data_IF_652687656337
#
_entry.id   IF_652687656337
#
_cell.length_a   1.000
_cell.length_b   1.000
_cell.length_c   1.000
_cell.angle_alpha   90.00
_cell.angle_beta   90.00
_cell.angle_gamma   90.00
#
_symmetry.space_group_name_H-M   'P 1'
#
loop_
_entity.id
_entity.type
_entity.pdbx_description
1 polymer ?
#
# COMPACT_ATOMS: atom_id res chain seq x y z
N UNK A 1 -17.94 -11.14 -2.86
CA UNK A 1 -17.21 -11.61 -1.44
C UNK A 1 -16.10 -10.70 -1.07
N UNK A 2 -16.19 -10.53 0.10
CA UNK A 2 -15.76 -8.97 0.65
C UNK A 2 -13.63 -9.52 1.00
N UNK A 3 -13.48 -10.65 0.39
CA UNK A 3 -12.20 -11.30 0.70
C UNK A 3 -11.36 -11.24 -0.77
N UNK A 4 -12.38 -11.19 -2.02
CA UNK A 4 -12.00 -11.56 -3.24
C UNK A 4 -10.84 -10.81 -3.51
N UNK A 5 -10.72 -9.20 -3.26
CA UNK A 5 -9.62 -8.49 -3.93
C UNK A 5 -8.21 -8.98 -3.27
N UNK A 6 -8.00 -9.19 -1.61
CA UNK A 6 -6.89 -9.89 -0.75
C UNK A 6 -6.50 -11.08 -1.26
N UNK A 7 -7.58 -11.63 -1.77
CA UNK A 7 -7.21 -13.39 -2.01
C UNK A 7 -6.48 -13.23 -3.54
N UNK A 8 -7.02 -12.03 -4.69
CA UNK A 8 -6.37 -11.72 -6.18
C UNK A 8 -4.78 -11.08 -5.79
N UNK A 9 -4.99 -10.26 -4.63
CA UNK A 9 -3.83 -9.52 -4.62
C UNK A 9 -2.14 -10.65 -4.23
N UNK A 10 -2.72 -11.37 -3.23
CA UNK A 10 -1.99 -12.53 -2.35
C UNK A 10 -1.61 -13.64 -3.76
N UNK A 11 -2.74 -13.82 -4.11
CA UNK A 11 -1.81 -15.24 -5.76
C UNK A 11 -1.34 -13.80 -6.31
N UNK A 12 -1.52 -13.03 -6.85
CA UNK A 12 -0.74 -12.65 -7.98
C UNK A 12 0.24 -11.93 -7.21
N UNK A 13 0.89 -11.76 -6.19
CA UNK A 13 2.18 -11.34 -5.11
C UNK A 13 2.68 -12.87 -5.13
N UNK A 14 2.03 -13.96 -4.97
CA UNK A 14 2.89 -15.21 -5.13
C UNK A 14 3.42 -15.76 -6.34
N UNK A 15 2.52 -15.39 -7.61
CA UNK A 15 2.95 -16.14 -8.73
C UNK A 15 3.62 -15.39 -9.32
N UNK A 16 3.85 -13.96 -8.93
CA UNK A 16 4.68 -13.18 -9.34
C UNK A 16 6.26 -13.62 -8.77
N UNK A 17 6.31 -13.84 -7.64
CA UNK A 17 7.80 -14.42 -6.81
C UNK A 17 7.62 -15.71 -7.47
N UNK A 18 6.90 -16.81 -8.10
CA UNK A 18 7.34 -17.77 -8.90
C UNK A 18 8.36 -17.36 -9.93
N UNK A 19 6.96 -16.30 -10.63
CA UNK A 19 8.03 -16.44 -11.76
C UNK A 19 9.27 -15.55 -11.56
N UNK A 20 9.70 -14.64 -10.78
CA UNK A 20 10.49 -14.31 -10.76
C UNK A 20 12.04 -15.44 -10.07
N UNK A 21 11.60 -16.28 -9.82
CA UNK A 21 12.23 -17.40 -9.19
C UNK A 21 13.03 -18.08 -10.56
N UNK A 22 12.21 -18.19 -11.59
CA UNK A 22 11.97 -19.14 -13.06
C UNK A 22 13.21 -18.51 -14.08
N UNK A 23 12.41 -17.23 -14.00
CA UNK A 23 12.88 -16.47 -15.31
C UNK A 23 13.75 -15.24 -14.30
N UNK A 24 14.86 -15.69 -13.40
CA UNK A 24 15.85 -14.83 -12.55
C UNK A 24 16.95 -14.32 -13.26
N UNK A 25 17.35 -14.90 -14.90
CA UNK A 25 18.82 -14.65 -15.79
C UNK A 25 17.99 -13.73 -16.50
N UNK A 26 16.54 -13.50 -16.68
CA UNK A 26 16.05 -12.57 -17.48
C UNK A 26 15.31 -11.01 -17.23
N UNK A 27 15.49 -10.87 -15.68
CA UNK A 27 15.16 -9.68 -15.50
C UNK A 27 16.01 -8.85 -15.04
N UNK A 28 16.47 -7.95 -15.51
CA UNK A 28 17.38 -6.72 -15.14
C UNK A 28 16.48 -5.72 -13.90
N UNK A 29 16.97 -5.07 -12.95
CA UNK A 29 16.79 -3.99 -12.53
C UNK A 29 15.69 -2.94 -13.12
N UNK A 30 16.72 -2.45 -14.28
CA UNK A 30 15.77 -1.53 -15.62
C UNK A 30 14.50 -1.84 -15.91
N UNK A 31 14.59 -3.16 -16.47
CA UNK A 31 13.22 -4.00 -16.61
C UNK A 31 12.26 -3.27 -15.68
N UNK A 32 12.32 -4.11 -14.25
CA UNK A 32 11.72 -3.93 -13.21
C UNK A 32 11.39 -2.87 -12.90
N UNK A 33 11.92 -0.95 -12.78
CA UNK A 33 11.59 -0.20 -12.97
C UNK A 33 11.14 0.59 -14.05
N UNK A 34 11.26 -0.02 -15.21
CA UNK A 34 10.37 0.24 -16.54
C UNK A 34 9.08 0.08 -15.88
N UNK A 35 8.62 -1.57 -15.73
CA UNK A 35 7.46 -1.93 -15.39
C UNK A 35 6.58 -1.36 -13.94
N UNK A 36 7.42 -0.49 -12.78
CA UNK A 36 6.90 -0.26 -11.73
C UNK A 36 6.61 1.38 -12.55
N UNK A 37 7.00 1.47 -13.02
CA UNK A 37 6.59 3.40 -13.92
C UNK A 37 5.21 3.12 -15.04
N UNK A 38 5.27 2.08 -15.24
CA UNK A 38 3.96 2.02 -16.40
C UNK A 38 2.78 1.66 -15.63
N UNK A 39 3.12 1.16 -14.26
CA UNK A 39 1.91 0.77 -13.09
C UNK A 39 1.54 1.76 -12.67
N UNK A 40 2.61 2.76 -12.64
CA UNK A 40 1.99 4.09 -12.03
C UNK A 40 1.03 5.01 -12.62
N UNK A 41 0.75 4.57 -13.93
CA UNK A 41 0.09 5.43 -14.95
C UNK A 41 -1.25 4.63 -14.32
N UNK A 42 -1.50 3.51 -14.46
CA UNK A 42 -2.97 2.55 -14.08
C UNK A 42 -3.63 3.33 -12.58
N UNK A 43 -2.26 3.48 -11.62
CA UNK A 43 -2.45 3.75 -10.03
C UNK A 43 -3.22 5.62 -10.98
N UNK A 44 -2.45 6.67 -11.25
CA UNK A 44 -2.98 7.63 -11.70
C UNK A 44 -4.33 8.26 -12.10
N UNK A 45 -4.52 6.61 -13.19
CA UNK A 45 -5.69 6.94 -13.76
C UNK A 45 -6.87 6.39 -12.70
N UNK A 46 -6.81 5.30 -11.65
CA UNK A 46 -7.54 4.87 -10.75
C UNK A 46 -7.69 5.96 -9.77
N UNK A 47 -6.99 6.73 -9.38
CA UNK A 47 -6.93 7.78 -8.84
C UNK A 47 -8.26 9.01 -9.42
N UNK A 48 -7.82 9.20 -10.67
CA UNK A 48 -8.86 10.21 -11.30
C UNK A 48 -10.58 9.64 -11.50
N UNK A 49 -10.50 8.26 -11.75
CA UNK A 49 -11.67 7.52 -11.52
C UNK A 49 -12.40 7.52 -10.36
N UNK A 50 -11.58 7.29 -9.39
CA UNK A 50 -12.16 7.74 -7.76
C UNK A 50 -12.78 8.98 -7.44
N UNK A 51 -12.09 9.81 -7.89
CA UNK A 51 -12.45 11.37 -8.40
C UNK A 51 -13.90 11.86 -8.78
N UNK A 52 -13.99 10.91 -9.45
CA UNK A 52 -15.11 11.34 -10.51
C UNK A 52 -16.51 11.23 -9.01
N UNK A 53 -17.10 10.61 -8.53
CA UNK A 53 -18.25 10.86 -7.47
C UNK A 53 -18.17 12.17 -6.84
N UNK A 54 -19.59 12.55 -7.66
CA UNK A 54 -20.33 13.98 -7.56
C UNK A 54 -20.85 13.91 -6.43
N UNK A 55 -20.82 12.94 -5.25
CA UNK A 55 -21.96 12.87 -4.25
C UNK A 55 -20.67 13.65 -2.88
N UNK A 56 -19.70 13.50 -3.54
CA UNK A 56 -18.65 14.35 -2.61
C UNK A 56 -18.50 15.13 -2.08
N UNK A 57 -18.75 16.05 -1.01
CA UNK A 57 -18.63 17.56 -0.97
C UNK A 57 -16.98 17.95 -1.01
N UNK A 58 -16.89 18.97 -2.37
CA UNK A 58 -15.17 19.46 -2.26
C UNK A 58 -15.01 20.33 -0.94
N UNK A 59 -15.61 20.96 -0.20
CA UNK A 59 -14.98 21.86 0.63
C UNK A 59 -14.56 21.02 1.93
N UNK A 60 -15.80 19.47 2.20
CA UNK A 60 -15.06 18.64 3.28
C UNK A 60 -13.90 18.32 2.70
N UNK A 61 -13.57 17.40 2.17
CA UNK A 61 -12.46 17.25 0.86
C UNK A 61 -11.23 18.04 1.36
N UNK A 62 -11.31 19.36 0.89
CA UNK A 62 -10.51 20.46 0.95
C UNK A 62 -9.44 20.05 2.59
N UNK A 63 -10.87 20.64 3.51
CA UNK A 63 -11.15 20.41 5.08
C UNK A 63 -10.43 19.45 5.58
N UNK A 64 -10.33 18.14 4.96
CA UNK A 64 -9.94 17.27 5.32
C UNK A 64 -8.80 16.60 5.24
N UNK A 65 -8.45 17.20 3.44
CA UNK A 65 -6.93 17.16 3.07
C UNK A 65 -5.97 18.34 4.34
N UNK A 66 -6.54 19.65 4.44
CA UNK A 66 -5.58 20.41 5.37
C UNK A 66 -5.27 20.03 6.76
N UNK A 67 -6.32 19.77 7.30
CA UNK A 67 -6.06 19.39 8.50
C UNK A 67 -4.93 17.55 8.46
N UNK A 68 -5.72 16.59 7.96
CA UNK A 68 -5.18 15.52 7.59
C UNK A 68 -3.32 15.40 7.24
N UNK A 69 -3.00 16.58 6.56
CA UNK A 69 -2.21 16.67 6.21
C UNK A 69 -0.85 17.44 7.60
N UNK A 70 -1.59 18.10 7.98
CA UNK A 70 -1.27 18.67 9.06
C UNK A 70 -1.21 17.37 10.27
N UNK A 71 -2.22 16.90 11.04
CA UNK A 71 -1.78 15.59 11.67
C UNK A 71 -1.04 14.63 11.27
N UNK A 72 -0.63 14.26 10.21
CA UNK A 72 0.55 13.03 9.29
C UNK A 72 1.71 14.11 9.81
N UNK A 73 2.10 15.07 9.13
CA UNK A 73 3.22 15.45 9.30
C UNK A 73 3.95 15.63 10.61
N UNK A 74 2.77 16.07 11.92
CA UNK A 74 3.21 16.52 13.26
C UNK A 74 3.90 15.06 13.66
N UNK A 75 3.01 13.84 13.40
CA UNK A 75 2.71 12.47 13.46
C UNK A 75 3.71 11.56 13.25
N UNK A 76 3.88 11.70 12.25
CA UNK A 76 5.39 11.02 11.20
C UNK A 76 5.15 9.88 10.91
N UNK A 77 3.77 8.90 10.66
CA UNK A 77 3.26 8.63 10.06
C UNK A 77 3.85 7.11 9.38
N UNK A 78 4.67 8.06 8.67
CA UNK A 78 5.54 6.98 7.50
C UNK A 78 6.60 6.60 8.21
N UNK A 79 7.32 7.29 8.97
CA UNK A 79 8.51 6.97 10.34
C UNK A 79 8.14 6.02 11.20
N UNK A 80 6.55 5.92 11.71
CA UNK A 80 6.55 5.32 12.78
C UNK A 80 6.13 3.80 11.79
N UNK A 81 5.25 3.50 10.82
CA UNK A 81 5.23 2.49 9.97
C UNK A 81 6.30 2.23 9.45
N UNK A 82 7.44 2.68 9.10
CA UNK A 82 8.93 2.19 9.16
C UNK A 82 9.54 1.67 10.03
N UNK A 83 9.22 2.38 11.63
CA UNK A 83 10.15 1.65 12.30
C UNK A 83 9.27 0.59 12.70
N UNK A 84 7.54 0.38 12.61
CA UNK A 84 6.92 -0.90 12.89
C UNK A 84 7.73 -1.88 11.92
N UNK A 85 8.03 -1.69 10.26
CA UNK A 85 8.59 -2.31 9.57
C UNK A 85 9.78 -3.42 9.90
N UNK A 86 10.69 -2.58 10.57
CA UNK A 86 12.36 -2.62 10.65
C UNK A 86 11.73 -4.06 11.77
N UNK A 87 10.75 -3.84 13.28
CA UNK A 87 10.49 -4.11 14.21
C UNK A 87 10.24 -5.45 13.61
N UNK A 88 9.49 -5.91 12.80
CA UNK A 88 9.15 -6.82 12.63
C UNK A 88 10.19 -7.66 11.75
N UNK A 89 10.55 -7.32 11.02
CA UNK A 89 11.57 -7.58 10.66
C UNK A 89 13.17 -8.03 11.57
N UNK A 90 13.38 -6.97 12.58
CA UNK A 90 14.07 -7.59 14.00
C UNK A 90 13.72 -8.91 14.34
N UNK A 91 12.29 -8.94 15.04
CA UNK A 91 11.26 -9.93 15.58
C UNK A 91 11.63 -11.00 14.56
N UNK A 92 11.27 -11.08 12.95
CA UNK A 92 11.33 -12.69 12.35
C UNK A 92 12.40 -13.12 12.11
N UNK A 93 13.57 -12.51 11.83
CA UNK A 93 14.85 -12.45 11.70
C UNK A 93 14.90 -13.54 12.82
N UNK A 94 15.29 -12.97 14.07
CA UNK A 94 15.45 -13.59 15.53
C UNK A 94 14.93 -15.23 15.50
N UNK A 95 13.50 -15.26 15.14
CA UNK A 95 12.88 -16.32 15.12
C UNK A 95 13.03 -17.15 13.92
N UNK A 96 13.13 -17.05 12.94
CA UNK A 96 13.63 -17.73 11.50
C UNK A 96 15.06 -18.11 11.93
N UNK A 97 16.40 -17.20 12.94
CA UNK A 97 17.61 -17.24 12.82
C UNK A 97 18.01 -18.18 13.60
N UNK A 98 17.76 -19.73 14.02
CA UNK A 98 18.62 -20.70 14.26
C UNK A 98 19.78 -20.67 14.54
N UNK A 99 20.46 -20.01 13.18
CA UNK A 99 22.00 -20.12 13.10
C UNK A 99 22.33 -18.49 12.76
N UNK A 100 23.31 -18.08 12.93
CA UNK A 100 24.53 -16.60 12.51
C UNK A 100 24.04 -16.27 11.15
N UNK A 101 23.42 -15.20 10.64
CA UNK A 101 24.22 -14.89 9.57
C UNK A 101 24.44 -13.15 9.84
N UNK A 102 25.55 -12.04 9.71
CA UNK A 102 25.54 -10.74 10.36
C UNK A 102 24.63 -9.93 9.54
N UNK A 103 23.58 -9.55 9.80
CA UNK A 103 22.22 -8.60 9.24
C UNK A 103 23.58 -7.63 7.88
N UNK A 104 23.34 -7.84 7.53
CA UNK A 104 23.85 -6.17 6.56
C UNK A 104 22.47 -5.16 6.80
N UNK A 105 23.18 -4.48 7.45
CA UNK A 105 22.14 -3.10 7.54
C UNK A 105 22.07 -2.25 6.53
N UNK A 106 20.52 -2.94 5.54
CA UNK A 106 19.81 -2.04 4.91
C UNK A 106 19.56 -1.15 5.16
N UNK A 107 19.70 0.21 4.82
CA UNK A 107 19.14 1.72 5.07
C UNK A 107 17.48 1.61 4.99
N UNK A 108 16.57 1.70 6.20
CA UNK A 108 15.37 2.08 6.38
C UNK A 108 14.80 2.74 5.15
N UNK A 109 14.83 3.19 3.98
CA UNK A 109 14.26 3.98 3.41
C UNK A 109 13.34 3.23 2.12
N UNK A 110 12.13 2.15 2.50
CA UNK A 110 11.14 1.96 2.13
C UNK A 110 9.81 3.06 2.12
N UNK A 111 10.01 4.41 1.76
CA UNK A 111 9.15 5.43 1.03
C UNK A 111 9.03 4.63 -0.58
N UNK A 112 8.03 4.17 -0.91
CA UNK A 112 6.83 3.73 -2.26
C UNK A 112 8.38 4.40 -3.22
N UNK A 113 9.52 4.18 -3.52
CA UNK A 113 10.41 4.13 -4.23
C UNK A 113 11.42 3.00 -4.37
N UNK A 114 10.54 1.78 -4.64
CA UNK A 114 10.95 0.15 -4.92
C UNK A 114 11.51 0.13 -5.67
N UNK A 115 12.59 -0.10 -6.26
CA UNK A 115 13.67 -0.83 -6.86
C UNK A 115 15.17 -0.27 -6.60
N UNK A 116 15.62 -0.37 -5.74
CA UNK A 116 16.77 -0.78 -5.27
C UNK A 116 17.77 -1.51 -4.36
N UNK A 117 17.38 -2.94 -4.98
CA UNK A 117 17.50 -4.07 -4.51
C UNK A 117 19.25 -4.11 -5.10
N UNK A 118 19.71 -4.29 -3.80
CA UNK A 118 21.50 -3.90 -3.92
C UNK A 118 22.24 -4.59 -4.49
N UNK A 119 22.70 -4.30 -5.77
CA UNK A 119 23.37 -5.18 -6.50
C UNK A 119 24.80 -5.64 -5.61
N UNK A 120 24.78 -7.03 -5.38
CA UNK A 120 25.80 -7.78 -4.73
C UNK A 120 25.27 -9.23 -4.61
N UNK A 121 26.10 -10.07 -5.49
CA UNK A 121 25.65 -11.11 -4.84
C UNK A 121 25.80 -12.21 -4.04
N UNK A 122 25.47 -11.87 -2.73
CA UNK A 122 24.79 -12.32 -1.68
C UNK A 122 24.09 -13.43 -1.69
N UNK A 123 23.74 -14.63 -1.20
CA UNK A 123 22.38 -15.68 -1.24
C UNK A 123 22.20 -14.87 -0.09
N UNK A 124 20.73 -14.21 -0.60
CA UNK A 124 19.82 -13.72 0.29
C UNK A 124 19.25 -15.13 1.24
N UNK A 125 18.98 -15.26 2.57
CA UNK A 125 18.22 -16.03 3.40
C UNK A 125 16.61 -16.34 2.82
N UNK A 126 16.41 -17.24 3.12
CA UNK A 126 14.33 -17.47 2.88
C UNK A 126 13.96 -15.96 3.50
N UNK A 127 14.10 -15.97 5.01
CA UNK A 127 13.72 -15.14 5.98
C UNK A 127 14.56 -13.39 5.35
N UNK A 128 15.13 -12.80 4.42
CA UNK A 128 15.32 -11.76 4.11
C UNK A 128 14.64 -11.54 2.39
N UNK A 129 14.53 -12.48 2.03
CA UNK A 129 13.51 -12.13 0.98
C UNK A 129 12.03 -12.08 1.20
N UNK A 130 11.35 -13.21 2.09
CA UNK A 130 10.14 -13.00 3.09
C UNK A 130 9.60 -12.17 3.37
N UNK A 131 10.78 -11.68 4.23
CA UNK A 131 10.47 -10.14 5.64
C UNK A 131 10.25 -9.17 4.45
N UNK A 132 11.14 -8.53 3.62
CA UNK A 132 11.54 -7.32 2.61
C UNK A 132 10.26 -7.69 1.75
N UNK A 133 9.76 -8.81 0.97
CA UNK A 133 8.47 -8.60 0.15
C UNK A 133 7.45 -8.09 0.81
N UNK A 134 7.20 -8.78 2.07
CA UNK A 134 6.12 -8.45 3.05
C UNK A 134 6.19 -7.01 3.99
N UNK A 135 7.44 -6.69 3.96
CA UNK A 135 6.91 -4.83 4.83
C UNK A 135 6.60 -4.27 3.71
N UNK A 136 7.61 -4.43 2.17
CA UNK A 136 7.09 -3.53 0.93
C UNK A 136 5.28 -3.89 0.63
N UNK A 137 4.43 -4.60 0.81
CA UNK A 137 3.39 -5.09 0.03
C UNK A 137 2.12 -4.61 1.30
N UNK A 138 2.82 -4.52 2.61
CA UNK A 138 1.71 -4.11 3.19
C UNK A 138 2.04 -2.80 3.97
N UNK A 139 3.27 -2.41 3.61
CA UNK A 139 3.24 -0.94 4.03
C UNK A 139 3.17 0.25 3.16
N UNK A 140 2.78 -0.19 2.24
CA UNK A 140 1.60 0.98 1.06
C UNK A 140 0.66 1.66 1.29
N UNK A 141 0.49 2.95 1.18
CA UNK A 141 -0.90 3.33 1.57
C UNK A 141 -1.97 2.71 0.29
N UNK A 142 -1.74 1.99 -0.65
CA UNK A 142 -2.06 1.72 -1.65
C UNK A 142 -2.87 0.40 -0.96
N UNK A 143 -2.49 -0.25 0.04
CA UNK A 143 -3.28 -1.45 0.64
C UNK A 143 -4.51 -1.23 1.49
N UNK A 144 -3.90 -0.36 2.37
CA UNK A 144 -4.66 0.49 3.46
C UNK A 144 -6.14 1.12 2.59
N UNK A 145 -6.33 1.79 1.49
CA UNK A 145 -7.24 2.69 0.97
C UNK A 145 -7.84 1.46 -0.25
N UNK A 146 -7.19 0.61 -0.74
CA UNK A 146 -7.90 -0.48 -1.20
C UNK A 146 -8.78 -1.28 -0.64
N UNK A 147 -8.29 -2.06 0.60
CA UNK A 147 -8.85 -2.73 1.61
C UNK A 147 -10.11 -1.29 1.95
N UNK A 148 -9.88 -0.57 2.44
CA UNK A 148 -11.53 0.18 2.72
C UNK A 148 -12.49 0.16 1.62
N UNK A 149 -11.93 0.49 0.44
CA UNK A 149 -12.98 0.72 -0.82
C UNK A 149 -13.14 -0.76 -1.13
N UNK A 150 -12.52 -2.16 -0.95
CA UNK A 150 -13.01 -3.37 -1.25
C UNK A 150 -13.98 -3.66 0.16
N UNK A 151 -13.97 -3.32 1.07
CA UNK A 151 -14.82 -3.75 2.32
C UNK A 151 -15.86 -2.37 2.45
N UNK A 152 -15.80 -1.34 2.21
CA UNK A 152 -16.93 -0.68 2.54
C UNK A 152 -18.15 -0.63 1.25
N UNK A 153 -17.64 -0.86 -0.31
CA UNK A 153 -18.40 -0.54 -1.36
C UNK A 153 -18.12 -2.08 -2.18
N UNK A 154 -17.26 -3.02 -1.66
CA UNK A 154 -17.18 -4.37 -2.71
C UNK A 154 -16.44 -3.66 -3.94
N UNK A 155 -16.04 -2.70 -3.99
CA UNK A 155 -15.02 -2.06 -5.40
C UNK A 155 -13.97 -2.83 -4.79
N UNK A 156 -13.34 -3.89 -5.92
CA UNK A 156 -12.05 -4.12 -5.33
C UNK A 156 -11.41 -4.34 -6.64
N UNK A 157 -11.51 -3.47 -7.98
CA UNK A 157 -10.53 -2.54 -8.52
C UNK A 157 -9.08 -2.36 -8.50
N UNK A 158 -9.09 -1.50 -6.86
CA UNK A 158 -7.65 -0.79 -6.99
C UNK A 158 -7.29 -1.88 -6.00
N UNK A 159 -7.56 -3.13 -5.48
CA UNK A 159 -6.59 -4.55 -5.04
C UNK A 159 -6.14 -5.30 -6.14
N UNK A 160 -7.19 -4.98 -7.25
CA UNK A 160 -6.32 -5.68 -8.36
C UNK A 160 -5.37 -5.61 -9.09
N UNK A 161 -5.57 -3.69 -8.91
CA UNK A 161 -4.55 -2.98 -9.73
C UNK A 161 -2.85 -3.43 -9.03
N UNK A 162 -3.42 -3.47 -7.38
CA UNK A 162 -2.75 -3.39 -6.67
C UNK A 162 -1.76 -5.13 -6.71
N UNK A 163 -2.70 -5.73 -6.74
CA UNK A 163 -2.10 -7.16 -6.97
C UNK A 163 -1.20 -7.40 -8.29
N UNK A 164 -1.57 -6.29 -9.53
CA UNK A 164 -0.55 -6.62 -10.81
C UNK A 164 0.89 -5.71 -10.55
N UNK A 165 0.97 -5.14 -9.73
CA UNK A 165 1.65 -4.12 -8.86
C UNK A 165 2.72 -4.96 -8.33
N UNK A 166 1.97 -5.61 -7.69
CA UNK A 166 2.92 -6.17 -6.26
C UNK A 166 3.16 -7.94 -6.86
N UNK A 167 2.53 -8.12 -8.04
CA UNK A 167 2.98 -9.25 -8.97
C UNK A 167 4.94 -8.83 -9.38
N UNK A 168 4.78 -7.99 -10.32
CA UNK A 168 5.65 -7.17 -10.95
C UNK A 168 7.01 -7.41 -9.72
N UNK A 169 6.19 -6.58 -8.89
CA UNK A 169 7.55 -6.20 -8.06
C UNK A 169 8.16 -7.31 -7.19
N UNK A 170 7.13 -8.52 -6.87
CA UNK A 170 7.45 -9.92 -7.07
C UNK A 170 8.51 -10.76 -7.60
N UNK A 171 8.38 -10.22 -8.94
CA UNK A 171 9.20 -10.69 -9.75
C UNK A 171 10.32 -10.78 -9.73
N UNK A 172 10.82 -8.80 -9.67
CA UNK A 172 12.03 -8.31 -9.30
C UNK A 172 13.03 -8.66 -7.93
N UNK A 173 11.68 -8.57 -7.39
CA UNK A 173 12.40 -8.85 -5.54
C UNK A 173 12.54 -10.48 -5.69
N UNK A 174 12.25 -11.79 -6.19
CA UNK A 174 12.45 -13.04 -5.63
C UNK A 174 13.48 -13.55 -7.11
N UNK A 175 13.63 -12.70 -8.31
CA UNK A 175 15.04 -12.69 -8.85
C UNK A 175 16.42 -12.28 -8.13
N UNK A 176 16.04 -11.34 -7.40
CA UNK A 176 17.42 -10.70 -6.80
C UNK A 176 17.58 -11.29 -5.15
N UNK A 177 16.19 -11.61 -4.70
CA UNK A 177 16.37 -12.29 -2.97
C UNK A 177 15.86 -13.27 -2.61
N UNK A 178 15.29 -14.08 -3.93
CA UNK A 178 15.19 -15.80 -4.15
C UNK A 178 13.97 -16.58 -3.17
N UNK A 179 13.85 -17.39 -2.65
CA UNK A 179 12.84 -18.67 -2.89
C UNK A 179 11.88 -17.57 -1.49
N UNK A 180 12.05 -16.91 -0.60
CA UNK A 180 11.31 -16.11 0.17
C UNK A 180 10.58 -15.42 -0.33
N UNK A 181 10.75 -14.82 -1.36
CA UNK A 181 9.36 -13.80 -1.59
C UNK A 181 8.42 -13.90 -1.81
N UNK A 182 7.88 -15.48 -2.65
CA UNK A 182 6.24 -15.85 -3.07
C UNK A 182 5.86 -16.20 -1.97
N UNK A 183 6.07 -16.41 -0.37
CA UNK A 183 5.49 -16.43 0.72
C UNK A 183 4.75 -14.85 1.28
N UNK A 184 5.27 -13.80 0.82
CA UNK A 184 4.90 -12.92 1.21
C UNK A 184 3.13 -12.69 1.10
N UNK A 185 2.69 -13.68 -0.02
CA UNK A 185 0.96 -13.18 -0.32
C UNK A 185 0.26 -14.00 0.69
N UNK A 186 0.87 -14.91 1.93
CA UNK A 186 0.23 -14.93 2.91
C UNK A 186 -0.15 -13.95 4.37
N UNK A 187 0.86 -12.98 4.62
CA UNK A 187 0.51 -11.77 5.09
C UNK A 187 -0.27 -10.76 4.38
N UNK A 188 -0.16 -10.44 2.97
CA UNK A 188 -0.94 -10.17 2.48
C UNK A 188 -2.10 -9.97 2.48
N UNK A 189 -2.35 -11.54 2.07
CA UNK A 189 -3.89 -11.79 2.76
C UNK A 189 -4.57 -11.65 4.14
N UNK A 190 -3.94 -11.83 4.93
CA UNK A 190 -4.27 -11.36 6.49
C UNK A 190 -4.15 -9.85 6.72
N UNK A 191 -3.11 -9.16 5.93
CA UNK A 191 -3.04 -7.89 6.78
C UNK A 191 -4.39 -7.28 5.91
N UNK A 192 -4.56 -7.36 4.35
CA UNK A 192 -5.60 -6.55 3.63
C UNK A 192 -6.75 -7.25 3.96
N UNK A 193 -7.17 -8.73 4.13
CA UNK A 193 -8.16 -9.03 4.29
C UNK A 193 -8.95 -8.54 6.05
N UNK A 194 -8.16 -8.71 7.03
CA UNK A 194 -8.50 -7.48 8.13
C UNK A 194 -8.92 -6.47 7.96
N UNK A 195 -7.92 -5.74 7.22
CA UNK A 195 -8.70 -4.41 6.86
C UNK A 195 -10.15 -4.05 6.36
N UNK A 196 -10.28 -5.12 5.42
CA UNK A 196 -11.32 -5.43 4.34
C UNK A 196 -12.49 -5.68 5.31
N UNK A 197 -12.59 -6.21 6.39
CA UNK A 197 -13.10 -7.24 7.18
C UNK A 197 -13.76 -5.59 7.87
N UNK A 198 -12.67 -5.24 8.82
CA UNK A 198 -12.80 -3.92 9.07
C UNK A 198 -13.36 -2.57 8.83
N UNK A 199 -13.46 -2.63 7.86
CA UNK A 199 -13.65 -1.16 6.61
C UNK A 199 -15.52 -2.00 6.46
N UNK A 200 -16.30 -3.05 6.27
CA UNK A 200 -16.92 -3.95 6.45
C UNK A 200 -18.25 -3.54 7.35
N UNK A 201 -17.56 -4.00 8.38
CA UNK A 201 -17.88 -3.85 9.68
C UNK A 201 -18.34 -2.16 10.00
N UNK A 202 -17.62 -1.10 9.99
CA UNK A 202 -18.14 -0.05 10.24
C UNK A 202 -19.09 0.49 9.20
N UNK A 203 -18.36 0.13 7.89
CA UNK A 203 -19.58 1.09 6.43
C UNK A 203 -21.08 0.47 6.94
N UNK A 204 -21.42 -0.10 7.46
CA UNK A 204 -23.34 0.44 7.99
C UNK A 204 -23.15 1.21 9.08
N UNK A 205 -22.09 1.94 9.68
CA UNK A 205 -22.89 3.11 10.72
C UNK A 205 -22.11 4.46 9.61
N UNK A 206 -21.46 4.09 8.64
CA UNK A 206 -21.19 5.77 7.87
C UNK A 206 -22.22 5.89 6.78
N UNK A 207 -23.16 7.44 6.80
CA UNK A 207 -23.68 7.65 5.54
C UNK A 207 -23.17 7.80 4.38
N UNK A 208 -24.16 7.21 3.12
CA UNK A 208 -23.43 7.31 1.61
C UNK A 208 -22.54 8.40 1.52
N UNK A 209 -23.25 9.64 2.01
CA UNK A 209 -22.01 10.74 1.90
C UNK A 209 -20.60 10.90 2.73
N UNK A 210 -20.47 10.25 4.14
CA UNK A 210 -19.30 9.98 4.70
C UNK A 210 -18.47 9.38 3.74
N UNK A 211 -19.14 7.74 3.17
CA UNK A 211 -18.23 7.16 2.60
C UNK A 211 -17.67 7.44 0.89
N UNK A 212 -18.23 8.67 0.16
CA UNK A 212 -17.85 9.13 -0.90
C UNK A 212 -16.93 10.02 -0.75
N UNK A 213 -16.86 10.87 0.33
CA UNK A 213 -15.73 12.01 0.68
C UNK A 213 -14.80 10.92 1.23
N UNK A 214 -14.80 10.04 1.84
CA UNK A 214 -13.57 8.61 2.40
C UNK A 214 -13.28 8.61 1.02
N UNK A 215 -13.76 7.80 -0.48
CA UNK A 215 -13.46 7.49 -1.38
C UNK A 215 -12.36 8.70 -2.29
N UNK A 216 -13.33 9.80 -2.37
CA UNK A 216 -12.55 10.83 -3.01
C UNK A 216 -11.40 11.15 -2.48
N UNK A 217 -11.68 11.51 -1.40
CA UNK A 217 -9.97 11.57 -0.30
C UNK A 217 -8.83 10.75 -0.37
N UNK A 218 -9.77 9.33 -0.44
CA UNK A 218 -8.29 8.40 -0.74
C UNK A 218 -7.99 8.09 -2.08
N UNK A 219 -8.88 8.47 -2.96
CA UNK A 219 -8.42 8.86 -4.63
C UNK A 219 -7.02 9.62 -4.76
N UNK A 220 -6.96 10.97 -3.69
CA UNK A 220 -6.38 11.79 -4.10
C UNK A 220 -5.52 11.28 -3.35
N UNK A 221 -4.82 10.39 -2.54
CA UNK A 221 -3.98 9.81 -2.39
C UNK A 221 -3.10 8.61 -2.92
N UNK A 222 -3.99 8.22 -3.84
CA UNK A 222 -3.82 7.19 -4.51
C UNK A 222 -2.93 8.17 -6.09
N UNK A 223 -3.49 9.37 -6.33
CA UNK A 223 -2.65 10.21 -7.57
C UNK A 223 -1.04 10.40 -7.18
N UNK A 224 -1.41 10.64 -5.69
CA UNK A 224 0.42 10.90 -4.95
C UNK A 224 0.58 9.52 -5.34
N UNK A 225 0.40 8.43 -5.15
CA UNK A 225 1.06 7.42 -5.08
C UNK A 225 1.59 7.21 -6.61
N UNK A 226 0.91 7.38 -7.32
CA UNK A 226 0.75 7.01 -8.81
C UNK A 226 2.11 8.07 -9.36
N UNK A 227 1.96 9.10 -8.94
CA UNK A 227 3.48 9.93 -9.59
C UNK A 227 4.36 9.45 -8.72
N UNK A 228 4.91 9.10 -7.48
CA UNK A 228 5.76 8.44 -6.72
C UNK A 228 6.10 7.52 -7.41
N UNK A 229 5.30 6.64 -7.98
CA UNK A 229 5.49 5.20 -8.67
C UNK A 229 6.12 5.48 -9.97
N UNK A 230 6.21 6.91 -10.41
CA UNK A 230 6.42 7.59 -11.92
C UNK A 230 7.90 8.09 -11.52
N UNK A 231 8.10 8.13 -10.25
CA UNK A 231 9.37 8.74 -9.68
C UNK A 231 9.38 10.27 -10.27
N UNK A 232 8.22 10.99 -10.54
CA UNK A 232 8.07 12.30 -10.19
C UNK A 232 8.02 13.21 -9.10
N UNK A 233 7.59 12.24 -8.29
CA UNK A 233 7.74 12.66 -6.84
C UNK A 233 8.05 11.60 -5.71
N UNK A 234 8.27 12.49 -4.62
CA UNK A 234 8.90 11.35 -3.33
C UNK A 234 8.29 12.24 -2.07
N UNK A 235 6.76 11.99 -1.95
CA UNK A 235 5.77 12.40 -1.22
C UNK A 235 5.40 11.62 -0.14
N UNK A 236 5.43 11.62 1.18
CA UNK A 236 5.37 10.64 2.11
C UNK A 236 3.90 10.52 2.28
N UNK A 237 3.23 9.76 1.31
CA UNK A 237 1.90 9.14 1.15
C UNK A 237 1.44 8.44 2.97
N UNK A 238 2.04 7.82 3.40
CA UNK A 238 1.77 7.53 5.18
C UNK A 238 1.77 8.59 5.69
N UNK A 239 2.09 9.59 5.53
CA UNK A 239 1.55 10.64 6.41
C UNK A 239 0.43 11.44 6.02
N UNK A 240 -0.42 11.56 4.63
CA UNK A 240 -1.62 11.76 3.80
C UNK A 240 -2.79 10.61 4.82
N UNK A 241 -2.51 9.94 4.87
CA UNK A 241 -3.54 8.64 5.40
C UNK A 241 -4.52 9.62 6.32
N UNK A 242 -4.06 10.17 7.18
CA UNK A 242 -5.37 10.83 8.22
C UNK A 242 -6.52 11.53 7.54
N UNK A 243 -6.11 12.17 6.44
CA UNK A 243 -7.05 12.77 5.50
C UNK A 243 -8.19 11.72 5.66
N UNK A 244 -7.69 10.30 4.80
CA UNK A 244 -9.03 9.85 4.74
C UNK A 244 -9.76 8.91 5.08
N UNK A 245 -9.48 9.09 6.67
CA UNK A 245 -10.50 8.93 7.82
C UNK A 245 -11.24 10.31 7.99
N UNK A 246 -10.69 11.53 8.19
CA UNK A 246 -11.22 12.79 8.57
C UNK A 246 -13.06 13.00 8.19
N UNK A 247 -13.00 12.23 6.92
CA UNK A 247 -14.87 12.45 6.46
C UNK A 247 -15.41 12.31 7.51
N UNK A 248 -15.67 11.10 8.13
CA UNK A 248 -16.02 10.80 9.47
C UNK A 248 -16.56 11.70 10.29
N UNK A 249 -15.97 12.61 10.99
CA UNK A 249 -15.70 13.89 12.07
C UNK A 249 -15.90 14.85 10.87
N UNK A 250 -15.28 15.15 10.07
CA UNK A 250 -15.66 16.88 9.18
C UNK A 250 -16.81 16.71 8.73
N UNK A 251 -17.19 15.89 7.93
CA UNK A 251 -18.61 15.83 7.47
C UNK A 251 -19.89 16.20 8.39
N UNK A 252 -20.18 15.61 9.42
CA UNK A 252 -21.21 16.12 10.54
C UNK A 252 -21.09 17.27 10.71
N UNK A 253 -19.47 17.68 11.67
CA UNK A 253 -19.51 18.82 12.02
C UNK A 253 -19.76 20.26 10.84
N UNK A 254 -19.76 20.18 9.57
CA UNK A 254 -20.54 20.67 8.28
C UNK A 254 -21.46 20.86 8.25
N UNK A 255 -22.32 20.11 8.76
CA UNK A 255 -23.37 20.11 8.39
C UNK A 255 -24.27 20.87 9.46
N UNK A 256 -23.90 20.63 10.25
CA UNK A 256 -24.13 20.84 11.68
C UNK A 256 -23.59 22.53 11.70
N UNK A 257 -23.02 23.21 10.96
CA UNK A 257 -22.40 24.60 11.03
C UNK A 257 -23.33 25.26 9.53
N UNK A 258 -23.78 24.27 8.37
CA UNK A 258 -24.79 25.06 7.49
C UNK A 258 -26.19 24.48 8.01
N UNK A 259 -26.17 23.73 9.12
CA UNK A 259 -28.01 23.78 9.45
C UNK A 259 -28.02 25.43 10.50
N UNK A 260 -27.21 26.39 10.95
CA UNK A 260 -26.88 27.37 11.76
C UNK A 260 -27.33 28.67 10.99
N UNK A 261 -26.77 28.34 9.99
CA UNK A 261 -26.67 29.90 8.67
C UNK A 261 -27.57 29.52 7.59
#
# INVERSE_FOLDING_TARGET
MILLGSIVDAILAFLGGLIGLIFKRFISEELGDFLIMGQGLVVVLLGVQGMSDTSANLAVVTVCMGIGLLIGYYLDIDAALTKCGDTIEHSLSKLMSGKKSPAAAAPAQASESAAAAPAATTHYSFSTGFIYATIYACTGAMAIIGSMHSGMQGDHAMLYVKGALDMIVCVVLAASMGVGVPFCGVPILIYEGILSLLANVVSPYLSASIVSNIVVTGSLLLLVVGLNLMKLTNIKVANMLPAAFLPVIVLPAYNVICALF
#
